data_IF_670020778594
#
_entry.id   IF_670020778594
#
_cell.length_a   1.000
_cell.length_b   1.000
_cell.length_c   1.000
_cell.angle_alpha   90.00
_cell.angle_beta   90.00
_cell.angle_gamma   90.00
#
_symmetry.space_group_name_H-M   'P 1'
#
loop_
_entity.id
_entity.type
_entity.pdbx_description
1 polymer ?
#
# COMPACT_ATOMS: atom_id res chain seq x y z
N UNK A 1 58.91 -13.32 -41.98
CA UNK A 1 59.38 -12.58 -40.55
C UNK A 1 58.94 -11.13 -40.82
N UNK A 2 57.20 -11.34 -40.40
CA UNK A 2 56.57 -10.36 -40.23
C UNK A 2 55.03 -10.69 -39.16
N UNK A 3 55.47 -9.95 -37.82
CA UNK A 3 54.15 -9.84 -37.17
C UNK A 3 53.35 -8.74 -37.50
N UNK A 4 52.40 -9.01 -37.86
CA UNK A 4 50.99 -8.00 -37.73
C UNK A 4 50.50 -7.81 -36.39
N UNK A 5 50.68 -7.00 -35.59
CA UNK A 5 49.86 -6.95 -34.05
C UNK A 5 48.64 -5.95 -34.05
N UNK A 6 47.22 -6.23 -34.59
CA UNK A 6 46.35 -6.06 -34.56
C UNK A 6 45.93 -5.50 -32.90
N UNK A 7 46.05 -4.37 -32.42
CA UNK A 7 45.24 -4.13 -30.90
C UNK A 7 44.18 -3.19 -31.31
N UNK A 8 43.31 -4.18 -30.86
CA UNK A 8 42.04 -3.71 -30.78
C UNK A 8 41.68 -3.16 -29.22
N UNK A 9 41.55 -1.50 -29.05
CA UNK A 9 41.69 -1.16 -28.00
C UNK A 9 39.66 -1.11 -28.01
N UNK A 10 39.45 -1.75 -26.62
CA UNK A 10 37.78 -1.71 -26.23
C UNK A 10 37.26 -0.57 -25.29
N UNK A 11 36.68 0.06 -25.70
CA UNK A 11 35.87 1.11 -24.93
C UNK A 11 35.04 0.55 -24.30
N UNK A 12 35.54 0.07 -22.42
CA UNK A 12 34.63 -0.20 -21.54
C UNK A 12 33.87 0.61 -20.95
N UNK A 13 32.98 1.12 -21.58
CA UNK A 13 32.21 2.43 -21.01
C UNK A 13 31.19 1.57 -19.60
N UNK A 14 31.85 1.91 -18.09
CA UNK A 14 31.67 2.12 -17.23
C UNK A 14 30.54 2.78 -16.81
N UNK A 15 29.01 2.16 -16.33
CA UNK A 15 27.78 3.23 -16.06
C UNK A 15 28.38 3.09 -15.16
N UNK A 16 28.40 4.86 -14.58
CA UNK A 16 28.67 5.17 -12.99
C UNK A 16 27.40 5.00 -12.47
N UNK A 17 26.81 3.95 -11.79
CA UNK A 17 25.97 3.38 -11.05
C UNK A 17 26.24 4.62 -9.78
N UNK A 18 25.39 5.89 -10.13
CA UNK A 18 25.19 6.53 -8.28
C UNK A 18 24.48 6.02 -7.47
N UNK A 19 24.87 5.64 -6.79
CA UNK A 19 24.67 5.25 -5.38
C UNK A 19 23.35 6.44 -4.77
N UNK A 20 22.28 6.82 -5.32
CA UNK A 20 21.83 8.27 -5.04
C UNK A 20 20.66 7.74 -3.10
N UNK A 21 21.70 8.78 -2.24
CA UNK A 21 21.10 8.49 -1.22
C UNK A 21 19.38 8.93 -1.10
N UNK A 22 18.52 7.61 -1.32
CA UNK A 22 16.83 7.55 -1.38
C UNK A 22 16.89 8.00 0.41
N UNK A 23 15.78 8.20 0.67
CA UNK A 23 15.47 8.34 2.01
C UNK A 23 14.77 6.88 2.19
N UNK A 24 14.27 5.36 3.75
CA UNK A 24 13.83 4.38 3.30
C UNK A 24 13.04 4.69 4.48
N UNK A 25 11.36 4.21 3.75
CA UNK A 25 10.82 3.42 5.01
C UNK A 25 9.57 2.66 4.18
N UNK A 26 9.36 1.89 4.74
CA UNK A 26 7.98 0.83 4.64
C UNK A 26 7.35 0.39 5.66
N UNK A 27 6.08 -0.05 5.57
CA UNK A 27 5.31 -0.57 6.72
C UNK A 27 6.03 -2.29 6.97
N UNK A 28 6.34 -2.38 8.27
CA UNK A 28 6.90 -3.57 8.66
C UNK A 28 5.92 -4.77 9.26
N UNK A 29 4.41 -3.95 9.99
CA UNK A 29 3.61 -4.55 10.70
C UNK A 29 2.74 -3.39 10.72
N UNK A 30 1.12 -4.32 10.52
CA UNK A 30 1.26 -5.33 9.47
C UNK A 30 2.00 -4.84 8.13
N UNK A 31 2.44 -5.94 7.60
CA UNK A 31 3.77 -6.49 6.43
C UNK A 31 2.57 -5.67 5.46
N UNK A 32 3.10 -4.40 4.88
CA UNK A 32 2.99 -4.14 3.74
C UNK A 32 3.00 -5.25 2.62
N UNK A 33 2.66 -4.88 1.20
CA UNK A 33 2.63 -5.33 -0.09
C UNK A 33 3.83 -5.69 -0.32
N UNK A 34 4.15 -6.76 -1.27
CA UNK A 34 5.32 -7.17 -1.47
C UNK A 34 5.34 -7.39 -3.02
N UNK A 35 7.06 -7.35 -3.66
CA UNK A 35 6.92 -7.56 -4.83
C UNK A 35 6.96 -8.96 -5.15
N UNK A 36 6.02 -9.61 -6.06
CA UNK A 36 6.14 -11.06 -6.57
C UNK A 36 5.88 -11.17 -8.01
N UNK A 37 5.66 -12.12 -8.68
CA UNK A 37 5.33 -12.30 -10.02
C UNK A 37 4.20 -11.47 -10.57
N UNK A 38 2.73 -10.86 -9.78
CA UNK A 38 2.08 -9.86 -10.81
C UNK A 38 3.03 -8.46 -10.89
N UNK A 39 3.49 -8.69 -9.76
CA UNK A 39 4.50 -6.66 -9.43
C UNK A 39 5.53 -6.61 -10.88
N UNK A 40 6.52 -8.46 -10.77
CA UNK A 40 7.12 -8.51 -12.24
C UNK A 40 6.71 -8.26 -13.33
N UNK A 41 5.70 -8.68 -13.62
CA UNK A 41 4.81 -8.79 -14.84
C UNK A 41 4.53 -7.66 -15.32
N UNK A 42 3.80 -6.85 -14.71
CA UNK A 42 3.35 -5.39 -14.41
C UNK A 42 4.97 -4.37 -14.78
N UNK A 43 5.83 -4.46 -14.09
CA UNK A 43 6.17 -3.66 -13.50
C UNK A 43 7.93 -3.79 -14.66
N UNK A 44 8.10 -4.85 -14.78
CA UNK A 44 9.47 -5.38 -15.35
C UNK A 44 10.48 -6.22 -14.36
N UNK A 45 11.36 -6.98 -15.40
CA UNK A 45 12.04 -8.05 -14.27
C UNK A 45 13.01 -6.88 -13.61
N UNK A 46 13.65 -5.41 -13.86
CA UNK A 46 14.51 -4.74 -13.17
C UNK A 46 13.92 -4.16 -11.70
N UNK A 47 12.88 -3.80 -12.31
CA UNK A 47 12.20 -3.09 -10.95
C UNK A 47 11.45 -4.26 -9.74
N UNK A 48 11.53 -5.71 -10.08
CA UNK A 48 11.12 -6.50 -9.08
C UNK A 48 12.59 -6.70 -8.36
N UNK A 49 13.74 -6.80 -8.94
CA UNK A 49 14.77 -7.01 -8.30
C UNK A 49 15.36 -5.69 -7.20
N UNK A 50 15.00 -4.79 -7.78
CA UNK A 50 14.82 -3.42 -7.48
C UNK A 50 14.37 -3.07 -6.12
N UNK A 51 13.24 -3.77 -5.94
CA UNK A 51 12.77 -3.65 -4.95
C UNK A 51 12.55 -5.09 -4.08
N UNK A 52 12.74 -6.48 -4.39
CA UNK A 52 13.10 -7.58 -3.41
C UNK A 52 15.02 -7.41 -2.84
N UNK A 53 15.50 -6.03 -3.46
CA UNK A 53 16.94 -5.50 -2.49
C UNK A 53 16.91 -4.87 -1.88
N UNK A 54 15.99 -3.56 -2.22
CA UNK A 54 15.32 -2.48 -1.42
C UNK A 54 13.95 -2.19 -1.48
N UNK A 55 13.15 -2.83 -0.73
CA UNK A 55 11.93 -2.53 -0.61
C UNK A 55 11.64 -0.75 -0.59
N UNK A 56 12.18 -0.50 0.71
CA UNK A 56 11.83 0.71 0.95
C UNK A 56 12.53 2.33 0.72
N UNK A 57 12.87 2.31 -0.68
CA UNK A 57 13.03 3.26 -1.57
C UNK A 57 11.73 4.06 -2.27
N UNK A 58 12.58 5.26 -3.16
CA UNK A 58 10.86 6.17 -3.46
C UNK A 58 10.62 5.20 -4.43
N UNK A 59 9.27 6.45 -5.07
CA UNK A 59 8.80 5.95 -6.27
C UNK A 59 9.75 6.63 -7.79
N UNK A 60 10.37 8.09 -7.56
CA UNK A 60 10.96 8.30 -8.63
C UNK A 60 12.42 7.38 -8.99
N UNK A 61 13.11 6.92 -7.80
CA UNK A 61 14.06 5.88 -8.26
C UNK A 61 13.38 4.94 -9.17
N UNK A 62 12.33 4.41 -8.92
CA UNK A 62 11.62 3.44 -9.41
C UNK A 62 11.27 3.80 -11.04
N UNK A 63 10.63 4.90 -11.25
CA UNK A 63 10.37 5.83 -12.59
C UNK A 63 11.96 5.68 -13.22
N UNK A 64 13.22 6.07 -13.02
CA UNK A 64 14.70 5.78 -13.31
C UNK A 64 14.80 4.39 -13.93
N UNK A 65 14.36 3.54 -12.59
CA UNK A 65 14.84 2.05 -12.79
C UNK A 65 14.20 1.13 -14.18
N UNK A 66 12.70 2.07 -14.46
CA UNK A 66 11.78 1.31 -15.40
C UNK A 66 11.95 2.45 -16.82
N UNK A 67 12.64 3.23 -16.84
CA UNK A 67 12.93 3.74 -18.00
C UNK A 67 13.26 3.58 -19.14
N UNK A 68 13.81 2.99 -19.19
CA UNK A 68 14.63 2.36 -20.55
C UNK A 68 14.36 0.85 -20.57
N UNK A 69 13.12 0.34 -19.79
CA UNK A 69 12.85 -1.47 -19.72
C UNK A 69 11.68 -1.80 -20.45
N UNK A 70 11.92 -2.69 -21.71
CA UNK A 70 10.88 -3.37 -22.47
C UNK A 70 9.70 -3.93 -22.10
N UNK A 71 10.23 -4.25 -21.01
CA UNK A 71 8.99 -4.88 -19.87
C UNK A 71 8.12 -4.06 -19.20
N UNK A 72 8.50 -3.17 -18.49
CA UNK A 72 7.58 -2.09 -18.66
C UNK A 72 6.23 -1.25 -18.76
N UNK A 73 5.72 -1.97 -18.36
CA UNK A 73 3.99 -1.99 -18.59
C UNK A 73 2.97 -0.40 -17.50
N UNK A 74 3.50 1.03 -17.85
CA UNK A 74 2.87 1.71 -17.34
C UNK A 74 1.44 1.59 -16.75
N UNK A 75 0.52 1.29 -17.42
CA UNK A 75 -0.82 1.20 -17.71
C UNK A 75 -1.16 0.12 -16.88
N UNK A 76 -0.61 -0.74 -16.45
CA UNK A 76 -0.91 -2.45 -15.40
C UNK A 76 0.28 -2.26 -13.95
N UNK A 77 1.26 -1.61 -14.47
CA UNK A 77 2.48 -1.10 -13.00
C UNK A 77 1.64 0.19 -11.71
N UNK A 78 1.23 0.96 -12.61
CA UNK A 78 1.10 2.66 -11.61
C UNK A 78 2.09 2.47 -10.50
N UNK A 79 2.89 2.67 -10.64
CA UNK A 79 4.14 3.44 -9.75
C UNK A 79 3.53 4.34 -8.69
N UNK A 80 2.53 5.22 -8.68
CA UNK A 80 1.71 5.81 -8.04
C UNK A 80 0.84 5.21 -7.25
N UNK A 81 0.60 4.00 -7.47
CA UNK A 81 0.11 3.25 -6.17
C UNK A 81 0.31 2.51 -5.46
N UNK A 82 0.51 2.49 -4.70
CA UNK A 82 1.38 1.26 -3.48
C UNK A 82 2.63 0.66 -4.43
N UNK A 83 3.25 1.97 -4.84
CA UNK A 83 4.35 1.47 -5.45
C UNK A 83 4.47 0.93 -6.34
N UNK A 84 3.19 0.72 -7.07
CA UNK A 84 2.76 -0.67 -8.63
C UNK A 84 2.29 -1.87 -7.55
N UNK A 85 3.08 -2.28 -6.26
CA UNK A 85 3.15 -3.79 -6.08
C UNK A 85 0.99 -4.10 -5.72
N UNK A 86 1.39 -4.98 -6.06
CA UNK A 86 -0.20 -5.89 -6.34
C UNK A 86 -0.63 -6.64 -5.34
N UNK A 87 -2.48 -6.51 -5.51
CA UNK A 87 -2.56 -7.47 -4.29
C UNK A 87 -2.51 -9.10 -4.99
N UNK A 88 -2.41 -9.29 -5.67
CA UNK A 88 -1.73 -10.89 -6.38
C UNK A 88 -0.33 -11.57 -5.50
N UNK A 89 0.29 -10.16 -5.07
CA UNK A 89 1.47 -11.13 -4.63
C UNK A 89 1.21 -10.67 -3.53
N UNK A 90 0.05 -10.38 -2.74
CA UNK A 90 -0.08 -10.12 -1.10
C UNK A 90 -1.51 -10.36 -0.28
N UNK A 91 -1.81 -11.75 -1.16
CA UNK A 91 -3.41 -12.50 -0.66
C UNK A 91 -3.02 -13.18 1.08
N UNK A 92 -1.88 -13.64 1.06
CA UNK A 92 -1.65 -14.03 2.57
C UNK A 92 -1.76 -13.26 3.91
N UNK A 93 -1.39 -11.76 3.72
CA UNK A 93 -1.40 -10.39 4.34
C UNK A 93 -2.44 -9.61 4.44
N UNK A 94 -3.56 -10.08 4.03
CA UNK A 94 -5.08 -9.44 3.85
C UNK A 94 -5.43 -9.16 5.34
N UNK A 95 -5.30 -8.03 5.59
CA UNK A 95 -5.95 -7.79 7.60
C UNK A 95 -7.53 -8.12 7.17
N UNK A 96 -8.06 -7.88 9.01
CA UNK A 96 -9.46 -7.67 8.34
C UNK A 96 -9.80 -7.42 10.19
N UNK A 97 -10.61 -6.26 9.54
CA UNK A 97 -10.68 -4.40 10.84
C UNK A 97 -12.40 -4.79 10.84
N UNK A 98 -12.64 -4.29 12.29
CA UNK A 98 -13.72 -3.57 11.99
C UNK A 98 -14.16 -2.21 12.27
N UNK A 99 -15.18 -1.53 11.88
CA UNK A 99 -15.71 -0.18 11.87
C UNK A 99 -14.94 0.27 13.31
N UNK A 100 -14.20 1.52 13.33
CA UNK A 100 -13.90 1.99 14.82
C UNK A 100 -12.49 1.39 15.41
N UNK A 101 -12.57 0.37 15.01
CA UNK A 101 -11.08 -0.17 15.49
C UNK A 101 -10.00 0.47 15.39
N UNK A 102 -9.15 -0.09 16.27
CA UNK A 102 -7.76 0.79 16.96
C UNK A 102 -6.91 -0.30 15.86
N UNK A 103 -6.00 0.26 15.17
CA UNK A 103 -5.33 -0.50 14.56
C UNK A 103 -3.69 0.20 14.61
N UNK A 104 -3.06 -0.96 15.88
CA UNK A 104 -1.55 -0.52 15.54
C UNK A 104 -0.62 -0.85 14.22
N UNK A 105 0.04 0.47 13.78
CA UNK A 105 0.78 -0.01 12.38
C UNK A 105 2.47 0.26 13.11
N UNK A 106 3.24 -0.41 12.39
CA UNK A 106 4.89 -0.35 12.40
C UNK A 106 5.74 0.42 11.70
N UNK A 107 5.63 1.93 10.61
CA UNK A 107 6.71 1.95 9.71
C UNK A 107 8.05 2.03 9.69
N UNK A 108 9.19 1.31 9.09
CA UNK A 108 10.52 1.35 9.55
C UNK A 108 10.74 2.61 9.29
N UNK A 109 11.57 3.79 9.66
CA UNK A 109 12.67 4.89 8.59
C UNK A 109 14.00 4.49 8.73
N UNK A 110 14.08 4.08 7.93
CA UNK A 110 15.74 3.09 7.56
C UNK A 110 16.59 4.53 6.71
N UNK A 111 16.38 5.94 6.40
CA UNK A 111 17.15 6.43 6.30
C UNK A 111 15.82 7.61 6.57
N UNK A 112 15.89 9.03 6.89
CA UNK A 112 15.30 9.78 7.34
C UNK A 112 15.52 11.52 6.30
N UNK A 113 14.41 11.43 5.77
CA UNK A 113 14.75 12.79 4.95
C UNK A 113 13.32 13.75 5.36
N UNK A 114 13.86 15.06 5.79
CA UNK A 114 12.55 15.37 6.19
C UNK A 114 11.31 15.82 5.03
N UNK A 115 10.24 15.81 5.62
CA UNK A 115 8.72 15.99 4.64
C UNK A 115 8.05 15.98 5.30
N UNK A 116 6.45 15.63 4.76
CA UNK A 116 5.39 15.46 5.17
C UNK A 116 4.94 14.40 5.32
N UNK A 117 4.15 13.47 5.72
CA UNK A 117 3.30 11.85 5.32
C UNK A 117 1.92 12.04 5.95
N UNK A 118 0.95 11.05 5.56
CA UNK A 118 -0.30 10.96 6.04
C UNK A 118 -0.20 9.30 6.14
N UNK A 119 -1.40 8.81 6.63
CA UNK A 119 -2.16 7.92 6.44
C UNK A 119 -3.60 7.99 6.12
N UNK A 120 -3.67 6.91 5.32
CA UNK A 120 -4.75 6.99 4.42
C UNK A 120 -5.53 6.17 3.78
N UNK A 121 -6.89 5.75 4.00
CA UNK A 121 -7.84 4.33 3.16
C UNK A 121 -7.51 5.01 1.77
N UNK A 122 -7.25 4.46 0.48
CA UNK A 122 -7.32 4.73 -0.55
C UNK A 122 -8.70 3.15 -1.08
N UNK A 123 -9.44 3.45 -2.02
CA UNK A 123 -9.87 2.68 -3.26
C UNK A 123 -8.59 2.65 -4.44
N UNK A 124 -8.41 1.30 -4.86
CA UNK A 124 -7.57 1.05 -5.47
C UNK A 124 -8.08 0.65 -7.27
N UNK A 125 -9.52 0.83 -7.39
CA UNK A 125 -9.55 0.69 -8.58
C UNK A 125 -9.51 1.75 -9.91
N UNK A 126 -8.90 2.77 -9.37
CA UNK A 126 -8.39 3.69 -10.57
C UNK A 126 -6.97 3.68 -10.36
N UNK A 127 -6.24 4.12 -11.41
CA UNK A 127 -4.29 4.17 -11.79
C UNK A 127 -3.55 4.25 -10.70
N UNK A 128 -4.10 5.65 -9.79
CA UNK A 128 -3.36 6.35 -8.77
C UNK A 128 -3.96 5.58 -7.57
N UNK A 129 -5.49 5.34 -7.48
CA UNK A 129 -6.29 4.86 -6.41
C UNK A 129 -6.81 6.25 -6.32
N UNK A 130 -7.67 6.48 -5.40
CA UNK A 130 -9.15 7.21 -4.72
C UNK A 130 -8.69 7.36 -3.44
N UNK A 131 -8.92 8.13 -2.90
CA UNK A 131 -8.98 8.75 -1.17
C UNK A 131 -10.28 8.10 -0.27
N UNK A 132 -10.54 7.29 0.11
CA UNK A 132 -12.09 7.41 1.13
C UNK A 132 -11.80 7.88 2.32
N UNK A 133 -11.17 7.97 3.00
CA UNK A 133 -10.65 8.64 4.29
C UNK A 133 -9.25 8.99 4.38
N UNK A 134 -9.30 10.38 4.48
CA UNK A 134 -7.80 11.23 4.69
C UNK A 134 -7.44 11.16 6.37
N UNK A 135 -5.79 11.14 6.52
CA UNK A 135 -5.05 11.81 7.34
C UNK A 135 -5.97 11.21 8.59
N UNK A 136 -5.62 9.55 8.32
CA UNK A 136 -6.08 8.85 9.89
C UNK A 136 -5.10 9.14 10.55
N UNK A 137 -3.50 9.42 10.53
CA UNK A 137 -2.94 10.04 11.01
C UNK A 137 -2.32 10.99 9.80
N UNK A 138 -1.70 12.10 10.35
CA UNK A 138 -0.78 13.32 9.85
C UNK A 138 0.46 13.80 10.39
N UNK A 139 1.52 14.33 9.97
CA UNK A 139 2.11 14.69 10.47
C UNK A 139 3.29 15.71 9.05
N UNK A 140 2.63 17.06 10.18
CA UNK A 140 3.26 18.18 8.89
C UNK A 140 5.02 18.03 8.78
N UNK A 141 5.63 18.02 9.46
CA UNK A 141 7.00 17.20 9.57
C UNK A 141 7.44 15.90 9.88
N UNK A 142 7.67 14.84 9.21
CA UNK A 142 7.96 13.21 9.33
C UNK A 142 9.72 13.22 9.26
N UNK A 143 10.27 12.58 9.65
CA UNK A 143 11.18 11.50 9.48
C UNK A 143 13.01 13.12 9.55
N UNK A 144 12.41 13.79 10.12
CA UNK A 144 13.18 14.84 10.05
C UNK A 144 14.94 14.70 9.93
N UNK A 145 15.60 15.60 9.09
CA UNK A 145 17.26 14.90 9.16
C UNK A 145 18.03 15.96 10.04
N UNK A 146 17.05 16.63 10.62
CA UNK A 146 17.59 17.79 11.66
C UNK A 146 17.28 17.09 13.05
N UNK A 147 16.81 16.57 13.39
CA UNK A 147 16.26 15.37 14.67
C UNK A 147 16.04 14.42 15.25
N UNK A 148 16.42 13.49 15.93
CA UNK A 148 16.83 12.02 16.19
C UNK A 148 15.29 11.64 15.77
N UNK A 149 15.03 10.28 15.04
CA UNK A 149 13.54 9.97 14.62
C UNK A 149 12.72 9.83 15.82
N UNK A 150 11.61 10.35 16.18
CA UNK A 150 10.91 9.80 17.06
C UNK A 150 9.80 8.33 17.06
N UNK A 151 10.02 7.72 18.05
CA UNK A 151 9.24 6.84 18.22
C UNK A 151 7.58 6.69 17.23
N UNK A 152 7.40 7.84 18.17
CA UNK A 152 5.72 8.08 17.64
C UNK A 152 5.88 8.58 15.86
N UNK A 153 6.75 8.09 15.29
CA UNK A 153 6.86 8.21 13.63
C UNK A 153 7.38 6.79 12.92
N UNK A 154 7.30 6.07 13.49
CA UNK A 154 7.27 4.42 13.82
C UNK A 154 6.36 3.32 14.14
N UNK A 155 6.01 4.08 15.37
CA UNK A 155 5.25 2.86 16.11
C UNK A 155 3.85 3.99 16.00
N UNK A 156 3.23 3.99 15.71
CA UNK A 156 1.73 4.29 15.33
C UNK A 156 0.53 3.50 16.16
N UNK A 157 -1.01 4.15 15.72
CA UNK A 157 -1.49 3.53 15.61
C UNK A 157 -3.22 4.52 14.71
N UNK A 158 -3.78 3.57 14.24
CA UNK A 158 -5.26 4.65 13.37
C UNK A 158 -6.01 4.01 14.32
N UNK A 159 -7.43 4.66 13.58
CA UNK A 159 -8.66 4.15 14.21
C UNK A 159 -9.35 3.65 12.55
N UNK A 160 -9.77 2.24 12.32
CA UNK A 160 -10.87 2.34 10.65
C UNK A 160 -12.09 3.27 10.75
N UNK A 161 -12.35 3.70 10.07
CA UNK A 161 -13.24 4.77 10.26
C UNK A 161 -14.61 3.86 10.17
N UNK A 162 -15.70 4.86 10.55
CA UNK A 162 -17.18 3.80 10.86
C UNK A 162 -18.04 3.86 9.80
N UNK A 163 -17.45 4.98 8.72
CA UNK A 163 -18.61 5.86 7.66
C UNK A 163 -17.46 5.09 6.09
N UNK A 164 -16.45 4.47 6.04
CA UNK A 164 -16.59 4.17 4.74
C UNK A 164 -17.45 3.98 3.69
N UNK A 165 -17.71 4.47 2.36
CA UNK A 165 -18.52 4.26 1.80
C UNK A 165 -18.97 2.31 1.49
N UNK A 166 -20.30 2.50 1.81
CA UNK A 166 -21.36 1.11 1.54
C UNK A 166 -20.56 -0.10 0.07
N UNK A 167 -20.23 -1.19 0.39
CA UNK A 167 -19.87 -2.18 -0.28
C UNK A 167 -18.65 -1.37 -1.10
N UNK A 168 -17.93 -0.71 -0.15
CA UNK A 168 -15.92 -0.56 -0.26
C UNK A 168 -15.61 -1.46 0.70
N UNK A 169 -14.28 -2.20 0.34
CA UNK A 169 -13.24 -2.53 1.39
C UNK A 169 -13.77 -3.72 1.83
N UNK A 170 -14.96 -4.75 1.19
CA UNK A 170 -15.47 -5.99 1.58
C UNK A 170 -14.72 -7.07 0.68
N UNK A 171 -13.78 -7.20 -0.16
CA UNK A 171 -12.83 -7.78 -0.35
C UNK A 171 -11.46 -7.15 -0.35
N UNK A 172 -10.48 -8.52 -0.45
CA UNK A 172 -8.99 -7.76 -1.14
C UNK A 172 -8.50 -7.39 -2.10
N UNK A 173 -7.93 -6.44 -1.96
CA UNK A 173 -7.85 -5.77 -3.00
C UNK A 173 -8.52 -4.42 -3.81
N UNK A 174 -9.56 -4.83 -3.22
CA UNK A 174 -10.67 -3.24 -3.21
C UNK A 174 -9.81 -2.13 -2.55
N UNK A 175 -8.98 -2.66 -1.69
CA UNK A 175 -8.85 -1.18 -0.58
C UNK A 175 -7.45 -1.41 0.35
N UNK A 176 -6.66 -0.30 0.40
CA UNK A 176 -5.83 -0.49 1.05
C UNK A 176 -5.57 0.24 2.09
N UNK A 177 -4.72 0.62 3.51
CA UNK A 177 -4.51 1.66 4.22
C UNK A 177 -3.09 1.70 3.46
N UNK A 178 -2.68 3.05 3.08
CA UNK A 178 -1.43 3.60 2.38
C UNK A 178 -0.82 4.79 3.33
N UNK A 179 0.40 4.33 3.67
CA UNK A 179 1.37 5.57 3.74
C UNK A 179 1.83 6.08 2.88
N UNK A 180 1.75 7.36 2.86
CA UNK A 180 2.08 8.25 1.92
C UNK A 180 3.23 9.35 2.64
N UNK A 181 4.48 9.40 2.41
CA UNK A 181 5.56 10.41 2.51
C UNK A 181 6.14 11.32 1.66
N UNK A 182 6.28 12.06 1.39
CA UNK A 182 6.99 13.56 0.58
C UNK A 182 7.94 14.16 1.12
N UNK A 183 9.09 13.90 0.34
CA UNK A 183 10.26 14.21 0.96
C UNK A 183 10.83 15.37 0.25
N UNK A 184 9.80 17.04 0.25
CA UNK A 184 10.19 17.77 -1.17
C UNK A 184 12.14 18.40 -1.30
N UNK A 185 12.50 18.31 -0.14
CA UNK A 185 14.22 18.68 -0.14
C UNK A 185 15.00 18.14 -0.74
N UNK A 186 14.16 16.89 -1.29
CA UNK A 186 15.22 15.79 -2.46
C UNK A 186 14.37 15.72 -3.58
N UNK A 187 13.03 16.12 -3.51
CA UNK A 187 12.23 15.45 -4.74
C UNK A 187 12.00 13.75 -4.56
N UNK A 188 11.69 13.21 -3.33
CA UNK A 188 11.10 12.14 -3.27
C UNK A 188 9.85 11.16 -2.66
N UNK A 189 8.96 10.90 -2.77
CA UNK A 189 7.54 10.55 -2.35
C UNK A 189 7.41 8.57 -2.37
N UNK A 190 7.61 8.77 -1.06
CA UNK A 190 7.09 6.92 -0.29
C UNK A 190 6.20 6.69 -0.01
N UNK A 191 5.73 5.27 -0.60
CA UNK A 191 4.32 4.78 -0.53
C UNK A 191 4.66 3.46 0.30
N UNK A 192 3.55 2.62 1.42
CA UNK A 192 3.61 1.57 1.39
C UNK A 192 1.99 1.52 1.96
N UNK A 193 1.94 0.31 1.46
CA UNK A 193 0.23 -0.17 1.53
C UNK A 193 0.53 -1.65 2.35
N UNK A 194 -0.95 -1.69 3.32
CA UNK A 194 -1.83 -2.54 3.40
C UNK A 194 -2.90 -3.30 3.30
N UNK A 195 -2.81 -4.66 2.86
CA UNK A 195 -4.39 -4.57 2.05
C UNK A 195 -4.91 -5.07 3.48
N UNK A 196 -6.05 -4.54 3.63
CA UNK A 196 -7.12 -5.25 4.35
C UNK A 196 -8.52 -5.17 3.78
N UNK A 197 -9.62 -6.22 4.75
CA UNK A 197 -11.00 -5.55 4.61
C UNK A 197 -11.93 -5.82 5.83
N UNK A 198 -13.30 -5.23 5.18
CA UNK A 198 -14.04 -4.30 7.11
C UNK A 198 -15.34 -5.94 7.19
N UNK A 199 -14.87 -5.94 8.77
CA UNK A 199 -15.75 -6.89 9.27
C UNK A 199 -17.45 -6.31 9.10
N UNK A 200 -17.97 -7.00 8.40
CA UNK A 200 -19.75 -6.61 8.86
C UNK A 200 -20.45 -5.51 7.66
N UNK A 201 -19.73 -5.67 6.72
CA UNK A 201 -19.85 -5.14 5.45
C UNK A 201 -21.14 -5.87 4.34
N UNK A 202 -21.08 -7.58 4.44
CA UNK A 202 -21.99 -8.52 4.36
C UNK A 202 -22.61 -8.85 5.04
N UNK A 203 -23.69 -8.07 5.66
CA UNK A 203 -25.39 -8.42 6.41
C UNK A 203 -25.93 -7.70 7.25
N UNK A 204 -26.03 -6.74 7.06
CA UNK A 204 -27.60 -6.08 7.27
C UNK A 204 -28.75 -7.10 6.75
N UNK A 205 -28.94 -8.24 7.10
CA UNK A 205 -30.25 -8.88 6.60
C UNK A 205 -31.54 -8.34 7.82
N UNK A 206 -32.70 -7.26 7.06
CA UNK A 206 -33.50 -7.08 7.89
C UNK A 206 -34.50 -8.14 8.64
N UNK A 207 -33.87 -7.96 9.91
CA UNK A 207 -34.48 -8.65 10.90
C UNK A 207 -36.12 -8.23 11.49
N UNK A 208 -37.20 -7.56 11.01
CA UNK A 208 -37.71 -7.18 11.43
C UNK A 208 -39.35 -7.64 10.99
N UNK A 209 -39.72 -8.60 10.92
CA UNK A 209 -41.44 -9.26 10.84
C UNK A 209 -41.28 -10.28 11.94
N UNK A 210 -42.17 -10.86 12.71
CA UNK A 210 -42.29 -11.67 13.96
C UNK A 210 -43.00 -11.33 14.70
N UNK A 211 -43.81 -10.88 14.96
CA UNK A 211 -45.00 -10.26 15.71
C UNK A 211 -45.00 -11.48 16.80
N UNK A 212 -44.85 -10.96 17.99
CA UNK A 212 -45.63 -12.50 18.52
C UNK A 212 -47.12 -12.51 18.90
N UNK A 213 -47.59 -13.11 18.54
CA UNK A 213 -49.29 -13.40 18.77
C UNK A 213 -49.58 -14.01 19.92
N UNK A 214 -50.42 -13.73 21.34
CA UNK A 214 -50.37 -14.13 22.31
C UNK A 214 -51.67 -15.40 21.93
N UNK A 215 -51.13 -16.15 23.21
CA UNK A 215 -52.42 -17.11 23.70
C UNK A 215 -54.32 -16.55 23.89
N UNK A 216 -54.85 -16.43 23.03
CA UNK A 216 -56.38 -16.19 23.54
C UNK A 216 -56.99 -17.50 23.96
N UNK A 217 -58.09 -17.63 24.62
CA UNK A 217 -58.65 -18.37 25.32
C UNK A 217 -60.12 -18.47 24.93
N UNK A 218 -60.22 -18.74 23.81
CA UNK A 218 -61.65 -18.74 23.14
C UNK A 218 -62.48 -19.71 23.23
N UNK A 219 -63.84 -20.13 24.12
CA UNK A 219 -64.82 -20.71 24.69
C UNK A 219 -66.02 -20.93 23.91
N UNK A 220 -66.05 -22.05 23.23
CA UNK A 220 -68.41 -22.05 23.00
C UNK A 220 -68.62 -22.41 21.67
N UNK A 221 -69.10 -22.93 21.40
CA UNK A 221 -70.29 -23.44 20.26
C UNK A 221 -70.64 -24.63 20.31
N UNK A 222 -71.39 -25.63 21.06
CA UNK A 222 -72.73 -25.15 20.83
C UNK A 222 -73.88 -25.32 19.99
N UNK A 223 -74.42 -26.39 19.83
CA UNK A 223 -75.75 -26.49 18.66
C UNK A 223 -75.60 -26.78 17.05
N UNK A 224 -75.45 -28.18 16.85
CA UNK A 224 -77.38 -28.92 16.56
C UNK A 224 -76.49 -30.58 16.32
#
# INVERSE_FOLDING_TARGET
>A
MQLTTTFLASLTTLSSITSVANAHGYFTNPKGRQPGTAYQNACGQQAYYNMMGSINGNIQGLEQVVANQDDYNPDECWLWKCKGLKYADNVDNVQTYAPGQTIPLTFTIAAPHTGHANISIIDLSTPSGTILASNLKHWPTYASTSTPIQTSQEDFSITMPEDLPASKCEKGGECAIQMFWDAPGVSQTYESCIDFVVKGASGKRDGEAGRGHARDFGVREVGE
#
